data_IF_966220686177
#
_entry.id   IF_966220686177
#
_cell.length_a   1.000
_cell.length_b   1.000
_cell.length_c   1.000
_cell.angle_alpha   90.00
_cell.angle_beta   90.00
_cell.angle_gamma   90.00
#
_symmetry.space_group_name_H-M   'P 1'
#
loop_
_entity.id
_entity.type
_entity.pdbx_description
1 polymer ?
#
# COMPACT_ATOMS: atom_id res chain seq x y z
N UNK A 1 -47.84 -43.43 -9.18
CA UNK A 1 -46.74 -42.77 -10.10
C UNK A 1 -47.08 -41.74 -11.51
N UNK A 2 -48.02 -42.74 -12.19
CA UNK A 2 -48.59 -42.20 -13.07
C UNK A 2 -49.17 -40.56 -13.29
N UNK A 3 -49.48 -40.42 -12.20
CA UNK A 3 -50.20 -38.80 -11.78
C UNK A 3 -49.63 -37.65 -11.33
N UNK A 4 -47.88 -38.68 -10.44
CA UNK A 4 -47.38 -37.36 -10.25
C UNK A 4 -46.00 -37.03 -11.34
N UNK A 5 -46.06 -37.84 -12.45
CA UNK A 5 -45.06 -37.28 -13.78
C UNK A 5 -45.77 -36.41 -14.55
N UNK A 6 -47.28 -36.59 -14.40
CA UNK A 6 -47.80 -35.83 -14.65
C UNK A 6 -48.28 -34.34 -14.57
N UNK A 7 -47.83 -33.97 -12.88
CA UNK A 7 -47.73 -32.71 -12.59
C UNK A 7 -46.16 -32.43 -12.69
N UNK A 8 -45.20 -32.98 -12.47
CA UNK A 8 -43.83 -32.50 -12.62
C UNK A 8 -43.70 -31.90 -14.50
N UNK A 9 -44.03 -32.59 -15.03
CA UNK A 9 -44.30 -32.14 -16.39
C UNK A 9 -45.05 -31.14 -16.72
N UNK A 10 -46.14 -31.06 -15.81
CA UNK A 10 -47.25 -29.73 -16.57
C UNK A 10 -46.31 -28.50 -15.62
N UNK A 11 -45.95 -28.60 -14.56
CA UNK A 11 -44.77 -27.58 -14.09
C UNK A 11 -43.92 -27.10 -14.59
N UNK A 12 -42.97 -28.16 -15.39
CA UNK A 12 -41.83 -27.55 -16.67
C UNK A 12 -42.54 -26.85 -17.20
N UNK A 13 -43.74 -27.49 -17.97
CA UNK A 13 -44.43 -26.67 -19.59
C UNK A 13 -44.62 -25.16 -19.15
N UNK A 14 -45.27 -25.25 -17.58
CA UNK A 14 -45.75 -23.75 -17.50
C UNK A 14 -44.39 -22.97 -17.36
N UNK A 15 -43.46 -23.31 -16.48
CA UNK A 15 -42.09 -22.46 -16.26
C UNK A 15 -41.35 -21.78 -17.47
N UNK A 16 -41.47 -23.30 -17.97
CA UNK A 16 -40.98 -23.21 -19.87
C UNK A 16 -41.45 -21.89 -20.42
N UNK A 17 -42.96 -21.99 -20.51
CA UNK A 17 -43.72 -20.92 -21.05
C UNK A 17 -43.53 -19.60 -20.40
N UNK A 18 -43.37 -19.58 -19.02
CA UNK A 18 -43.38 -18.06 -18.21
C UNK A 18 -42.01 -17.50 -18.32
N UNK A 19 -40.33 -18.27 -18.60
CA UNK A 19 -39.86 -18.47 -19.31
C UNK A 19 -39.14 -17.46 -20.82
N UNK A 20 -40.38 -18.41 -21.36
CA UNK A 20 -40.51 -17.85 -23.07
C UNK A 20 -40.54 -16.54 -23.16
N UNK A 21 -41.88 -15.81 -21.92
CA UNK A 21 -41.90 -14.49 -22.32
C UNK A 21 -40.99 -13.49 -21.60
N UNK A 22 -40.26 -14.16 -20.68
CA UNK A 22 -39.14 -13.37 -19.89
C UNK A 22 -38.15 -13.08 -20.95
N UNK A 23 -37.70 -14.01 -22.18
CA UNK A 23 -36.85 -13.83 -22.80
C UNK A 23 -35.79 -12.76 -23.31
N UNK A 24 -36.41 -11.63 -23.78
CA UNK A 24 -36.74 -10.85 -24.22
C UNK A 24 -35.87 -9.80 -22.99
N UNK A 25 -36.05 -9.96 -21.25
CA UNK A 25 -35.91 -9.03 -20.05
C UNK A 25 -34.06 -9.95 -19.89
N UNK A 26 -34.37 -11.05 -19.78
CA UNK A 26 -33.18 -12.37 -19.77
C UNK A 26 -32.46 -11.87 -20.55
N UNK A 27 -32.41 -11.71 -22.25
CA UNK A 27 -31.25 -11.61 -22.51
C UNK A 27 -30.81 -9.81 -22.84
N UNK A 28 -31.37 -9.16 -22.61
CA UNK A 28 -30.88 -7.78 -22.20
C UNK A 28 -29.72 -7.90 -21.16
N UNK A 29 -30.46 -8.38 -19.62
CA UNK A 29 -29.54 -8.28 -18.67
C UNK A 29 -28.28 -9.63 -19.12
N UNK A 30 -28.64 -10.51 -19.70
CA UNK A 30 -27.42 -10.83 -20.09
C UNK A 30 -26.06 -10.19 -20.88
N UNK A 31 -27.06 -9.65 -21.58
CA UNK A 31 -26.07 -8.42 -22.85
C UNK A 31 -25.43 -7.82 -21.83
N UNK A 32 -25.91 -6.94 -21.09
CA UNK A 32 -25.68 -5.55 -20.27
C UNK A 32 -24.41 -6.67 -19.31
N UNK A 33 -24.98 -7.46 -19.00
CA UNK A 33 -23.46 -8.52 -18.25
C UNK A 33 -22.07 -8.80 -18.63
N UNK A 34 -22.50 -9.54 -20.25
CA UNK A 34 -21.52 -9.49 -20.87
C UNK A 34 -20.65 -8.49 -21.28
N UNK A 35 -21.28 -7.10 -21.52
CA UNK A 35 -20.61 -5.83 -22.04
C UNK A 35 -19.79 -5.50 -20.53
N UNK A 36 -20.37 -5.93 -19.53
CA UNK A 36 -19.68 -5.30 -18.42
C UNK A 36 -18.47 -6.00 -17.88
N UNK A 37 -18.88 -7.75 -18.35
CA UNK A 37 -17.48 -8.59 -17.84
C UNK A 37 -16.62 -8.49 -18.68
N UNK A 38 -16.78 -7.99 -20.37
CA UNK A 38 -15.70 -7.75 -20.95
C UNK A 38 -14.89 -6.64 -21.05
N UNK A 39 -15.55 -5.72 -20.41
CA UNK A 39 -14.86 -4.09 -20.22
C UNK A 39 -14.26 -3.95 -19.17
N UNK A 40 -14.53 -5.07 -17.83
CA UNK A 40 -13.58 -5.47 -16.78
C UNK A 40 -12.51 -6.22 -17.10
N UNK A 41 -12.85 -7.59 -17.81
CA UNK A 41 -11.76 -8.45 -18.30
C UNK A 41 -10.51 -7.15 -19.36
N UNK A 42 -10.88 -6.16 -19.94
CA UNK A 42 -10.14 -5.40 -21.03
C UNK A 42 -9.12 -4.70 -19.88
N UNK A 43 -9.92 -4.31 -19.01
CA UNK A 43 -9.43 -2.78 -18.12
C UNK A 43 -8.47 -3.98 -16.88
N UNK A 44 -8.94 -5.28 -16.50
CA UNK A 44 -7.74 -5.78 -15.76
C UNK A 44 -6.32 -6.10 -16.43
N UNK A 45 -5.95 -5.67 -17.83
CA UNK A 45 -5.07 -6.12 -18.25
C UNK A 45 -4.36 -4.52 -18.58
N UNK A 46 -4.67 -3.63 -17.62
CA UNK A 46 -3.95 -2.18 -18.11
C UNK A 46 -3.91 -1.53 -16.73
N UNK A 47 -3.18 -2.14 -15.58
CA UNK A 47 -2.91 -1.88 -14.63
C UNK A 47 -1.61 -0.74 -14.45
N UNK A 48 -1.54 -0.25 -15.52
CA UNK A 48 -0.36 0.50 -15.45
C UNK A 48 -0.55 1.65 -16.07
N UNK A 49 -0.86 2.76 -15.72
CA UNK A 49 -0.62 4.39 -15.65
C UNK A 49 0.12 4.76 -16.67
N UNK A 50 -1.25 4.81 -18.20
CA UNK A 50 -0.34 5.37 -19.19
C UNK A 50 0.67 6.17 -19.23
N UNK A 51 0.12 7.53 -18.27
CA UNK A 51 0.94 7.71 -18.03
C UNK A 51 2.34 7.41 -18.02
N UNK A 52 3.05 6.63 -17.12
CA UNK A 52 4.61 6.06 -17.42
C UNK A 52 5.09 5.72 -18.58
N UNK A 53 3.96 4.96 -19.36
CA UNK A 53 4.16 4.53 -20.65
C UNK A 53 4.71 5.47 -22.01
N UNK A 54 3.69 6.84 -21.29
CA UNK A 54 4.24 7.76 -22.33
C UNK A 54 5.30 8.65 -21.91
N UNK A 55 5.27 8.34 -20.60
CA UNK A 55 6.95 9.35 -20.60
C UNK A 55 7.84 9.73 -20.98
N UNK A 56 8.41 7.83 -22.17
CA UNK A 56 9.37 7.59 -22.19
C UNK A 56 10.93 7.07 -21.16
N UNK A 57 11.27 6.38 -21.52
CA UNK A 57 12.23 5.43 -20.04
C UNK A 57 13.25 6.82 -20.22
N UNK A 58 13.56 7.58 -19.27
CA UNK A 58 14.30 8.76 -19.00
C UNK A 58 15.02 7.83 -18.17
N UNK A 59 16.54 7.91 -18.69
CA UNK A 59 17.33 7.47 -18.14
C UNK A 59 17.78 7.74 -16.61
N UNK A 60 17.52 6.71 -15.73
CA UNK A 60 17.55 7.16 -14.26
C UNK A 60 19.17 7.94 -13.71
N UNK A 61 18.89 9.12 -13.48
CA UNK A 61 19.86 10.02 -13.25
C UNK A 61 20.82 9.37 -12.19
N UNK A 62 22.37 9.25 -12.65
CA UNK A 62 23.60 8.45 -11.67
C UNK A 62 23.53 9.24 -10.37
N UNK A 63 22.74 10.62 -10.09
CA UNK A 63 23.23 11.50 -8.88
C UNK A 63 22.14 10.74 -7.91
N UNK A 64 20.97 10.09 -8.38
CA UNK A 64 20.32 9.60 -7.04
C UNK A 64 20.37 7.96 -6.58
N UNK A 65 20.87 8.17 -5.27
CA UNK A 65 21.08 6.46 -4.85
C UNK A 65 19.27 6.33 -3.87
N UNK A 66 18.89 4.98 -4.86
CA UNK A 66 17.65 4.76 -3.75
C UNK A 66 17.66 3.69 -2.83
N UNK A 67 17.43 3.66 -1.64
CA UNK A 67 17.47 2.93 -0.46
C UNK A 67 16.59 2.29 0.28
N UNK A 68 15.96 1.07 -0.49
CA UNK A 68 15.05 0.11 0.03
C UNK A 68 15.06 -0.26 1.33
N UNK A 69 14.76 -0.09 2.37
CA UNK A 69 14.71 -0.68 3.80
C UNK A 69 13.43 -1.89 3.86
N UNK A 70 13.58 -2.98 3.53
CA UNK A 70 12.25 -4.22 4.14
C UNK A 70 12.24 -4.43 5.92
N UNK A 71 11.32 -4.65 6.29
CA UNK A 71 11.49 -5.09 7.03
C UNK A 71 12.34 -6.01 7.74
N UNK A 72 12.66 -7.18 6.88
CA UNK A 72 13.49 -8.00 7.31
C UNK A 72 14.91 -7.76 7.19
N UNK A 73 15.20 -6.38 6.59
CA UNK A 73 16.87 -6.18 6.78
C UNK A 73 17.03 -5.19 8.48
N UNK A 74 15.77 -4.56 8.55
CA UNK A 74 15.53 -4.24 10.28
C UNK A 74 16.23 -5.44 11.13
N UNK A 75 15.35 -6.88 11.15
CA UNK A 75 15.34 -7.62 11.89
C UNK A 75 16.52 -8.42 11.74
N UNK A 76 17.24 -8.23 10.44
CA UNK A 76 18.65 -8.95 10.32
C UNK A 76 19.86 -8.04 11.26
N UNK A 77 19.93 -7.01 11.39
CA UNK A 77 20.53 -6.04 12.00
C UNK A 77 20.34 -5.78 13.49
N UNK A 78 19.26 -6.00 14.34
CA UNK A 78 19.19 -6.44 15.41
C UNK A 78 19.29 -7.91 15.60
N UNK A 79 20.56 -8.20 15.67
CA UNK A 79 21.57 -10.24 16.12
C UNK A 79 20.37 -10.24 17.37
N UNK A 80 19.91 -9.60 18.28
CA UNK A 80 19.87 -9.58 20.02
C UNK A 80 18.55 -9.57 20.34
N UNK A 81 17.25 -9.36 19.39
CA UNK A 81 15.69 -9.22 19.20
C UNK A 81 15.76 -10.70 18.63
N UNK A 82 16.07 -11.17 19.18
CA UNK A 82 15.18 -12.67 18.81
C UNK A 82 13.82 -12.51 19.67
N UNK A 83 12.78 -12.99 19.42
CA UNK A 83 11.00 -13.25 19.85
C UNK A 83 10.36 -12.18 19.66
N UNK A 84 9.03 -12.72 18.99
CA UNK A 84 8.06 -12.03 19.13
C UNK A 84 8.20 -10.17 18.04
N UNK A 85 7.49 -10.42 16.73
CA UNK A 85 6.10 -10.61 16.50
C UNK A 85 6.10 -11.24 14.93
N UNK A 86 5.81 -12.56 14.99
CA UNK A 86 5.27 -13.79 13.72
C UNK A 86 3.88 -14.37 14.14
N UNK A 87 3.00 -13.18 14.22
CA UNK A 87 1.86 -13.13 14.16
C UNK A 87 0.56 -12.07 13.65
N UNK A 88 0.94 -12.43 12.01
CA UNK A 88 -0.70 -13.42 12.24
C UNK A 88 -1.40 -11.91 11.58
N UNK A 89 -1.45 -10.83 12.05
CA UNK A 89 -2.30 -9.73 11.57
C UNK A 89 -1.58 -8.72 11.09
N UNK A 90 -1.87 -8.90 9.57
CA UNK A 90 -1.83 -7.82 8.23
C UNK A 90 -2.62 -6.44 8.53
N UNK A 91 -3.26 -5.98 9.63
CA UNK A 91 -3.32 -4.93 9.94
C UNK A 91 -2.73 -3.55 10.22
N UNK A 92 -2.72 -2.83 9.16
CA UNK A 92 -2.09 -1.42 9.40
C UNK A 92 -0.25 -1.42 9.31
N UNK A 93 0.57 -2.51 8.78
CA UNK A 93 1.98 -1.65 8.52
C UNK A 93 1.85 -0.21 8.60
N UNK A 94 2.35 0.23 10.17
CA UNK A 94 2.80 1.53 10.06
C UNK A 94 4.53 1.81 10.30
N UNK A 95 4.52 3.08 9.58
CA UNK A 95 6.02 3.55 9.29
C UNK A 95 6.81 3.09 10.66
N UNK A 96 6.09 3.58 11.95
CA UNK A 96 6.42 3.37 13.43
C UNK A 96 7.61 2.04 13.43
N UNK A 97 7.28 1.02 13.31
CA UNK A 97 7.45 -0.31 13.27
C UNK A 97 8.87 -0.33 12.55
N UNK A 98 9.09 0.28 11.93
CA UNK A 98 11.08 1.08 11.34
C UNK A 98 11.55 1.72 12.30
N UNK A 99 11.02 1.92 13.40
CA UNK A 99 11.76 2.66 14.56
C UNK A 99 12.57 2.02 15.37
N UNK A 100 13.71 2.24 15.01
CA UNK A 100 15.06 2.13 15.95
C UNK A 100 16.00 2.99 16.35
N UNK A 101 16.06 3.76 17.26
CA UNK A 101 17.16 4.85 17.70
C UNK A 101 18.46 4.59 17.34
N UNK A 102 18.58 3.78 17.74
CA UNK A 102 20.64 3.44 17.63
C UNK A 102 20.35 2.80 15.94
N UNK A 103 19.93 2.27 15.48
CA UNK A 103 19.89 1.87 13.89
C UNK A 103 20.01 2.99 13.17
N UNK A 104 18.64 4.26 13.34
CA UNK A 104 18.72 5.06 12.15
C UNK A 104 19.71 6.12 12.63
N UNK A 105 20.02 6.62 13.80
CA UNK A 105 21.11 7.12 14.14
C UNK A 105 22.57 7.11 13.34
N UNK A 106 22.48 5.20 13.58
CA UNK A 106 23.99 4.82 12.49
C UNK A 106 23.94 5.12 11.31
N UNK A 107 22.78 4.40 10.85
CA UNK A 107 22.23 4.70 9.57
C UNK A 107 22.52 6.20 8.69
N UNK A 108 21.94 7.17 9.14
CA UNK A 108 21.81 8.17 8.83
C UNK A 108 23.22 9.02 8.94
N UNK A 109 24.51 8.96 9.93
CA UNK A 109 25.78 8.98 10.17
C UNK A 109 26.28 9.03 8.96
N UNK A 110 26.31 7.09 8.50
CA UNK A 110 27.36 6.84 7.42
C UNK A 110 26.54 7.17 6.29
N UNK A 111 25.34 7.71 6.19
CA UNK A 111 24.78 8.41 4.97
C UNK A 111 25.56 9.89 4.69
N UNK A 112 25.42 10.34 5.88
CA UNK A 112 25.83 11.65 5.87
C UNK A 112 27.57 12.04 5.73
N UNK A 113 28.19 11.14 6.27
CA UNK A 113 29.41 10.42 5.82
C UNK A 113 30.66 10.79 4.24
N UNK A 114 28.79 10.28 3.71
CA UNK A 114 29.16 9.63 2.39
C UNK A 114 28.88 11.75 1.73
N UNK A 115 28.82 12.26 1.97
CA UNK A 115 28.90 13.86 1.98
C UNK A 115 27.45 14.24 0.36
N UNK A 116 26.69 13.51 1.03
CA UNK A 116 25.48 13.30 -0.14
C UNK A 116 24.69 15.17 0.21
N UNK A 117 23.94 15.59 -1.22
CA UNK A 117 23.42 16.99 -1.52
C UNK A 117 22.46 16.77 -0.33
N UNK A 118 21.49 15.99 -0.24
CA UNK A 118 20.44 15.52 0.46
C UNK A 118 20.12 14.24 0.99
N UNK A 119 19.50 14.05 1.79
CA UNK A 119 18.80 12.70 2.21
C UNK A 119 17.27 12.64 2.03
N UNK A 120 16.20 12.08 1.48
CA UNK A 120 15.06 11.99 1.97
C UNK A 120 14.20 10.91 2.11
N UNK A 121 14.03 11.20 3.35
CA UNK A 121 13.41 9.73 4.43
C UNK A 121 11.82 9.92 4.27
N UNK A 122 11.61 9.19 3.45
CA UNK A 122 10.06 8.60 2.98
C UNK A 122 9.04 7.96 4.36
N UNK A 123 9.59 7.62 5.54
CA UNK A 123 8.93 6.91 6.56
C UNK A 123 8.31 8.37 7.46
N UNK A 124 7.76 8.67 7.98
CA UNK A 124 6.75 9.35 8.84
C UNK A 124 6.92 8.68 10.03
N UNK A 125 7.54 9.29 10.83
CA UNK A 125 8.14 9.16 12.25
C UNK A 125 7.20 10.49 13.30
N UNK A 126 5.72 10.17 13.56
CA UNK A 126 5.25 11.17 14.80
C UNK A 126 5.07 11.00 16.03
N UNK A 127 4.70 11.26 16.66
CA UNK A 127 4.17 11.20 18.04
C UNK A 127 4.24 10.19 19.04
N UNK A 128 3.90 8.99 18.28
CA UNK A 128 3.18 8.03 18.54
C UNK A 128 4.51 6.82 18.46
N UNK A 129 5.41 7.15 18.51
CA UNK A 129 7.13 6.33 18.69
C UNK A 129 6.92 5.56 19.56
N UNK A 130 7.24 4.05 19.93
CA UNK A 130 7.44 3.69 21.51
C UNK A 130 8.65 2.72 21.43
N UNK A 131 9.38 3.23 22.18
CA UNK A 131 9.41 4.40 22.97
C UNK A 131 9.97 5.82 22.28
N UNK A 132 8.98 6.73 22.87
CA UNK A 132 9.12 7.97 22.49
C UNK A 132 10.89 8.82 22.46
N UNK A 133 11.74 8.87 21.56
CA UNK A 133 12.64 9.83 22.83
C UNK A 133 12.70 11.25 22.63
N UNK A 134 12.96 11.25 24.12
CA UNK A 134 13.22 12.41 24.82
C UNK A 134 14.16 13.29 23.65
N UNK A 135 14.11 14.92 23.72
CA UNK A 135 15.02 15.70 23.23
C UNK A 135 16.65 15.62 23.08
N UNK A 136 16.14 15.06 24.36
CA UNK A 136 18.06 14.58 24.65
C UNK A 136 18.31 13.58 24.18
N UNK A 137 18.12 12.07 24.17
CA UNK A 137 17.92 11.27 23.89
C UNK A 137 18.29 11.42 22.01
N UNK A 138 17.90 12.37 21.13
CA UNK A 138 17.96 12.24 19.58
C UNK A 138 19.28 13.19 19.33
N UNK A 139 20.15 11.93 18.84
CA UNK A 139 21.60 12.38 18.20
C UNK A 139 21.18 13.79 17.33
N UNK A 140 22.50 14.66 17.43
CA UNK A 140 22.70 15.72 16.51
C UNK A 140 22.29 15.29 14.89
N UNK A 141 22.32 13.58 14.04
CA UNK A 141 22.08 13.72 12.59
C UNK A 141 20.70 13.92 12.43
N UNK A 142 19.72 13.56 13.25
CA UNK A 142 17.78 13.91 12.88
C UNK A 142 17.84 14.81 12.57
N UNK A 143 18.25 16.32 13.24
CA UNK A 143 18.23 17.40 12.95
C UNK A 143 19.23 18.14 12.00
N UNK A 144 19.79 17.11 11.26
CA UNK A 144 21.24 17.55 10.05
C UNK A 144 20.32 18.28 9.00
N UNK A 145 20.28 19.16 8.51
CA UNK A 145 19.72 20.18 7.24
C UNK A 145 19.61 19.79 5.96
N UNK A 146 20.52 18.26 5.16
CA UNK A 146 20.45 17.42 4.75
C UNK A 146 19.55 16.58 4.89
N UNK A 147 19.10 16.28 6.12
CA UNK A 147 17.96 15.11 5.72
C UNK A 147 16.33 15.89 6.26
N UNK A 148 15.86 15.69 5.09
CA UNK A 148 14.64 15.72 4.72
C UNK A 148 13.31 14.79 5.14
N UNK A 149 12.90 15.44 6.02
CA UNK A 149 12.01 14.00 6.46
C UNK A 149 10.27 14.40 5.85
N UNK A 150 9.81 13.30 5.73
CA UNK A 150 8.46 13.14 4.55
C UNK A 150 7.60 13.82 5.87
N UNK A 151 6.61 14.59 5.58
CA UNK A 151 5.57 15.10 6.26
C UNK A 151 3.83 14.01 5.62
N UNK A 152 3.28 13.88 6.88
CA UNK A 152 2.01 13.12 6.25
C UNK A 152 0.68 14.19 6.70
N UNK A 153 -0.18 13.65 5.60
CA UNK A 153 -1.66 14.58 5.83
C UNK A 153 -2.23 13.79 7.20
N UNK A 154 -3.02 14.34 7.66
CA UNK A 154 -4.41 13.61 8.66
C UNK A 154 -5.13 13.31 7.62
N UNK A 155 -6.36 13.11 8.28
CA UNK A 155 -7.99 12.62 7.97
C UNK A 155 -8.38 14.44 7.51
N UNK A 156 -8.54 15.29 8.21
CA UNK A 156 -8.77 16.69 7.91
C UNK A 156 -8.06 17.38 6.94
N UNK A 157 -6.77 16.93 6.06
CA UNK A 157 -5.79 17.41 5.00
C UNK A 157 -4.89 18.50 6.17
N UNK A 158 -4.92 18.51 7.69
CA UNK A 158 -3.58 19.27 7.75
C UNK A 158 -2.25 18.55 7.49
N UNK A 159 -1.13 19.20 7.75
CA UNK A 159 -0.01 18.68 7.51
C UNK A 159 0.56 18.28 8.65
N UNK A 160 0.67 17.45 9.07
CA UNK A 160 1.58 16.76 10.02
C UNK A 160 2.81 16.49 9.77
N UNK A 161 3.92 17.35 10.85
CA UNK A 161 4.93 16.94 10.90
C UNK A 161 5.86 16.10 11.51
N UNK A 162 7.09 14.98 11.37
CA UNK A 162 7.49 14.07 11.92
C UNK A 162 8.30 15.14 13.00
N UNK A 163 8.77 14.30 14.20
CA UNK A 163 9.25 14.75 15.48
C UNK A 163 10.29 15.06 14.85
N UNK A 164 11.30 14.92 14.15
CA UNK A 164 12.45 15.64 13.95
C UNK A 164 12.63 16.81 12.87
N UNK A 165 11.58 16.88 12.52
CA UNK A 165 11.34 18.16 11.42
C UNK A 165 11.58 19.60 12.65
N UNK A 166 12.29 19.67 13.71
CA UNK A 166 12.47 21.19 14.20
C UNK A 166 13.64 21.95 13.79
N UNK A 167 13.42 22.66 13.03
CA UNK A 167 14.66 23.64 12.42
C UNK A 167 14.99 24.19 10.68
N UNK A 168 13.50 24.60 10.72
CA UNK A 168 13.25 25.58 9.68
C UNK A 168 13.55 27.42 10.36
#
# INVERSE_FOLDING_TARGET
>A
MRTFFRQILAILIVNYRRLWKTRGLILRTLIIFLIGYLTLWISSQYNFDLRFKLRNVNQPSTDIVLIEISAEDLYSWDSQQSHFHKSGDLQSLSDNQFWDLEIWTHFLEKLIEQNPKAVGVTLFFGNNLSPLPTHDELAPVFFNKKIIWSARNDQEGRILFPIFSSGY
#
